data_IF_547203344612
#
_entry.id   IF_547203344612
#
_cell.length_a   1.000
_cell.length_b   1.000
_cell.length_c   1.000
_cell.angle_alpha   90.00
_cell.angle_beta   90.00
_cell.angle_gamma   90.00
#
_symmetry.space_group_name_H-M   'P 1'
#
loop_
_entity.id
_entity.type
_entity.pdbx_description
1 polymer ?
#
# COMPACT_ATOMS: atom_id res chain seq x y z
N UNK A 1 -9.06 26.95 -32.86
CA UNK A 1 -7.92 26.20 -31.47
C UNK A 1 -9.30 25.50 -30.94
N UNK A 2 -9.48 24.85 -31.33
CA UNK A 2 -10.92 24.50 -31.12
C UNK A 2 -10.93 23.19 -30.81
N UNK A 3 -10.22 21.91 -30.79
CA UNK A 3 -9.86 21.07 -30.74
C UNK A 3 -8.47 20.19 -29.84
N UNK A 4 -8.22 20.71 -28.64
CA UNK A 4 -7.28 20.60 -27.52
C UNK A 4 -7.30 19.03 -27.34
N UNK A 5 -8.26 17.75 -27.16
CA UNK A 5 -8.58 17.13 -26.57
C UNK A 5 -8.31 15.90 -27.72
N UNK A 6 -9.34 16.16 -28.47
CA UNK A 6 -9.29 14.98 -29.70
C UNK A 6 -10.60 14.09 -29.33
N UNK A 7 -10.95 14.25 -28.27
CA UNK A 7 -12.12 13.12 -27.60
C UNK A 7 -13.63 12.94 -27.94
N UNK A 8 -14.20 11.95 -27.87
CA UNK A 8 -15.50 12.03 -27.20
C UNK A 8 -15.82 11.89 -26.48
N UNK A 9 -17.13 11.62 -25.86
CA UNK A 9 -17.74 11.47 -24.21
C UNK A 9 -17.97 10.21 -23.73
N UNK A 10 -16.38 9.14 -24.54
CA UNK A 10 -16.16 7.94 -24.35
C UNK A 10 -14.87 7.87 -23.12
N UNK A 11 -14.99 6.67 -21.92
CA UNK A 11 -13.41 6.47 -21.41
C UNK A 11 -13.11 5.08 -21.73
N UNK A 12 -12.10 4.43 -22.03
CA UNK A 12 -11.50 3.24 -22.28
C UNK A 12 -11.18 2.72 -21.37
N UNK A 13 -11.50 1.18 -21.02
CA UNK A 13 -11.35 0.19 -19.81
C UNK A 13 -10.79 -0.54 -19.82
N UNK A 14 -9.89 -1.36 -19.39
CA UNK A 14 -9.48 -2.60 -20.10
C UNK A 14 -9.81 -3.51 -18.92
N UNK A 15 -10.45 -4.59 -19.75
CA UNK A 15 -11.22 -6.01 -18.89
C UNK A 15 -10.35 -7.57 -19.37
N UNK A 16 -9.68 -8.11 -18.82
CA UNK A 16 -9.10 -8.96 -19.13
C UNK A 16 -8.30 -9.28 -20.33
N UNK A 17 -7.53 -7.68 -20.44
CA UNK A 17 -6.30 -7.56 -21.73
C UNK A 17 -7.08 -6.88 -22.81
N UNK A 18 -8.26 -6.72 -22.96
CA UNK A 18 -8.91 -6.21 -24.04
C UNK A 18 -9.42 -4.76 -23.19
N UNK A 19 -8.92 -3.73 -24.40
CA UNK A 19 -9.53 -2.69 -24.43
C UNK A 19 -11.27 -2.34 -24.71
N UNK A 20 -11.92 -1.84 -24.22
CA UNK A 20 -13.54 -1.53 -24.36
C UNK A 20 -13.69 -0.32 -24.51
N UNK A 21 -14.03 0.45 -25.14
CA UNK A 21 -14.72 2.22 -24.93
C UNK A 21 -15.99 2.19 -24.01
N UNK A 22 -16.01 3.04 -23.82
CA UNK A 22 -17.80 2.95 -22.49
C UNK A 22 -18.41 4.26 -22.96
N UNK A 23 -19.42 4.57 -23.65
CA UNK A 23 -20.19 5.93 -23.83
C UNK A 23 -20.15 6.16 -21.98
N UNK A 24 -19.48 7.68 -22.31
CA UNK A 24 -20.47 8.35 -20.60
C UNK A 24 -21.71 8.71 -20.27
N UNK A 25 -22.06 8.84 -21.25
CA UNK A 25 -23.75 9.16 -21.59
C UNK A 25 -23.97 9.21 -23.01
N UNK A 26 -25.63 9.25 -23.53
CA UNK A 26 -26.46 8.72 -24.34
C UNK A 26 -25.44 9.03 -25.79
N UNK A 27 -25.41 8.53 -26.92
CA UNK A 27 -24.74 8.81 -27.63
C UNK A 27 -22.99 9.46 -27.73
N UNK A 28 -22.48 8.86 -26.59
CA UNK A 28 -21.54 9.58 -26.24
C UNK A 28 -20.23 9.42 -27.15
N UNK A 29 -19.89 8.57 -28.35
CA UNK A 29 -18.95 8.39 -29.13
C UNK A 29 -18.99 9.29 -30.16
N UNK A 30 -19.99 9.81 -30.41
CA UNK A 30 -20.33 10.86 -31.36
C UNK A 30 -20.39 12.48 -31.20
N UNK A 31 -20.49 12.64 -29.36
CA UNK A 31 -19.93 14.11 -28.96
C UNK A 31 -18.47 14.43 -28.53
N UNK A 32 -18.33 14.74 -29.75
CA UNK A 32 -17.02 15.39 -29.35
C UNK A 32 -16.54 16.61 -27.75
N UNK A 33 -15.80 16.40 -27.56
CA UNK A 33 -14.92 17.37 -26.06
C UNK A 33 -14.65 18.85 -26.95
N UNK A 34 -15.57 19.63 -26.05
CA UNK A 34 -15.26 20.81 -26.20
C UNK A 34 -14.92 22.17 -25.04
N UNK A 35 -14.49 22.94 -25.52
CA UNK A 35 -14.47 24.28 -24.45
C UNK A 35 -16.18 24.39 -23.81
N UNK A 36 -16.90 23.72 -24.49
CA UNK A 36 -18.27 24.51 -23.84
C UNK A 36 -18.65 23.64 -22.79
N UNK A 37 -18.43 22.06 -22.98
CA UNK A 37 -19.18 21.30 -22.48
C UNK A 37 -17.71 20.09 -21.98
N UNK A 38 -16.42 20.35 -21.37
CA UNK A 38 -15.40 19.82 -20.95
C UNK A 38 -16.04 19.91 -19.24
N UNK A 39 -16.61 20.60 -19.15
CA UNK A 39 -17.33 20.24 -17.34
C UNK A 39 -18.08 19.08 -17.13
N UNK A 40 -18.30 18.91 -18.78
CA UNK A 40 -20.01 17.91 -18.00
C UNK A 40 -19.28 16.44 -18.66
N UNK A 41 -17.92 16.46 -19.50
CA UNK A 41 -17.44 15.31 -19.70
C UNK A 41 -16.13 14.91 -18.53
N UNK A 42 -15.64 15.80 -17.65
CA UNK A 42 -14.63 15.58 -16.69
C UNK A 42 -15.60 14.95 -15.60
N UNK A 43 -16.68 15.92 -14.93
CA UNK A 43 -17.80 15.15 -14.19
C UNK A 43 -18.02 14.07 -14.29
N UNK A 44 -18.13 13.68 -15.65
CA UNK A 44 -19.06 11.91 -16.05
C UNK A 44 -17.97 11.17 -16.01
N UNK A 45 -16.81 11.78 -16.20
CA UNK A 45 -15.36 10.53 -16.49
C UNK A 45 -14.88 10.40 -15.32
N UNK A 46 -15.12 11.59 -14.02
CA UNK A 46 -14.83 11.14 -12.56
C UNK A 46 -15.78 10.18 -12.35
N UNK A 47 -17.01 10.46 -12.50
CA UNK A 47 -18.28 9.59 -11.98
C UNK A 47 -17.85 8.13 -12.18
N UNK A 48 -17.81 8.27 -13.59
CA UNK A 48 -17.56 6.51 -14.15
C UNK A 48 -16.01 5.74 -13.59
N UNK A 49 -15.22 6.96 -13.72
CA UNK A 49 -14.40 6.24 -13.36
C UNK A 49 -13.95 5.60 -11.95
N UNK A 50 -14.30 6.11 -10.86
CA UNK A 50 -14.89 5.91 -9.26
C UNK A 50 -15.98 5.37 -8.75
N UNK A 51 -16.94 5.65 -9.53
CA UNK A 51 -18.36 4.64 -9.23
C UNK A 51 -18.82 3.87 -9.81
N UNK A 52 -19.31 4.23 -11.55
CA UNK A 52 -20.04 3.36 -12.42
C UNK A 52 -19.18 2.15 -12.34
N UNK A 53 -18.00 2.17 -13.01
CA UNK A 53 -16.96 1.20 -13.34
C UNK A 53 -16.58 0.13 -11.98
N UNK A 54 -16.87 0.44 -11.13
CA UNK A 54 -16.84 -0.69 -9.52
C UNK A 54 -17.88 -1.07 -9.05
N UNK A 55 -19.37 0.04 -9.78
CA UNK A 55 -20.58 -0.28 -8.84
C UNK A 55 -20.91 -1.45 -8.58
N UNK A 56 -20.94 -2.44 -9.27
CA UNK A 56 -21.38 -3.92 -9.17
C UNK A 56 -20.37 -4.61 -8.23
N UNK A 57 -19.07 -4.31 -7.56
CA UNK A 57 -18.16 -4.87 -7.11
C UNK A 57 -17.93 -4.11 -5.53
N UNK A 58 -18.82 -2.77 -5.31
CA UNK A 58 -18.68 -2.13 -4.48
C UNK A 58 -20.50 -2.60 -4.11
N UNK A 59 -21.15 -2.89 -4.85
CA UNK A 59 -22.31 -3.43 -3.94
C UNK A 59 -22.49 -4.79 -3.34
N UNK A 60 -21.90 -5.53 -4.05
CA UNK A 60 -21.34 -6.73 -3.18
C UNK A 60 -20.62 -6.83 -1.79
N UNK A 61 -19.76 -5.60 -2.21
CA UNK A 61 -18.68 -5.46 -1.12
C UNK A 61 -19.68 -4.83 0.21
N UNK A 62 -20.69 -4.27 -0.19
CA UNK A 62 -21.17 -4.03 1.01
C UNK A 62 -21.98 -4.69 1.69
N UNK A 63 -23.03 -5.64 1.09
CA UNK A 63 -24.02 -6.42 1.11
C UNK A 63 -23.16 -7.43 1.88
N UNK A 64 -21.51 -7.77 1.85
CA UNK A 64 -21.08 -8.64 2.38
C UNK A 64 -20.41 -7.93 4.09
N UNK A 65 -20.06 -7.02 3.50
CA UNK A 65 -19.58 -6.15 5.48
C UNK A 65 -20.53 -6.03 6.06
N UNK A 66 -21.98 -5.44 5.63
CA UNK A 66 -23.24 -4.77 6.09
C UNK A 66 -23.97 -6.41 7.16
N UNK A 67 -23.50 -7.76 7.08
CA UNK A 67 -23.78 -8.75 7.47
C UNK A 67 -23.03 -8.98 8.90
N UNK A 68 -22.28 -8.18 8.85
CA UNK A 68 -21.20 -8.56 10.04
C UNK A 68 -21.29 -7.02 10.87
N UNK A 69 -21.40 -5.87 10.05
CA UNK A 69 -20.94 -4.44 10.90
C UNK A 69 -22.28 -3.84 10.63
N UNK A 70 -22.83 -3.29 11.34
CA UNK A 70 -23.95 -2.09 11.43
C UNK A 70 -23.46 -0.87 10.74
N UNK A 71 -23.82 -1.53 9.28
CA UNK A 71 -23.62 0.37 9.01
C UNK A 71 -24.38 1.72 9.53
N UNK A 72 -25.19 1.57 9.95
CA UNK A 72 -25.46 2.72 11.10
C UNK A 72 -24.39 3.20 11.84
N UNK A 73 -24.70 2.37 13.20
CA UNK A 73 -23.49 2.66 14.08
C UNK A 73 -22.22 2.88 13.61
N UNK A 74 -21.25 2.39 12.49
CA UNK A 74 -20.05 2.71 11.99
C UNK A 74 -20.63 4.20 11.64
N UNK A 75 -21.59 5.01 10.91
CA UNK A 75 -21.34 5.99 10.41
C UNK A 75 -22.04 6.98 11.42
N UNK A 76 -22.55 6.53 12.37
CA UNK A 76 -22.19 7.69 13.73
C UNK A 76 -21.14 7.76 14.37
N UNK A 77 -20.45 6.98 14.72
CA UNK A 77 -19.49 6.96 15.74
C UNK A 77 -17.93 7.39 14.64
N UNK A 78 -17.67 6.85 13.56
CA UNK A 78 -16.52 6.97 12.88
C UNK A 78 -16.83 8.03 11.68
N UNK A 79 -15.64 8.88 10.91
CA UNK A 79 -15.56 9.23 9.85
C UNK A 79 -15.13 8.04 8.62
N UNK A 80 -14.98 9.03 7.67
CA UNK A 80 -14.20 7.97 6.62
C UNK A 80 -12.95 7.54 6.86
N UNK A 81 -12.18 8.43 7.55
CA UNK A 81 -10.70 8.63 7.56
C UNK A 81 -10.08 7.51 8.59
N UNK A 82 -10.80 7.62 10.03
CA UNK A 82 -11.08 6.83 10.61
C UNK A 82 -11.28 5.20 10.17
N UNK A 83 -12.51 5.01 9.74
CA UNK A 83 -12.63 3.77 8.92
C UNK A 83 -11.59 3.28 8.21
N UNK A 84 -11.24 4.12 7.68
CA UNK A 84 -9.82 3.81 6.34
C UNK A 84 -8.44 3.06 7.57
N UNK A 85 -8.44 3.95 8.02
CA UNK A 85 -7.45 3.44 9.53
C UNK A 85 -7.77 2.25 9.94
N UNK A 86 -8.69 2.05 10.15
CA UNK A 86 -9.27 0.86 10.97
C UNK A 86 -8.85 -0.10 10.53
N UNK A 87 -9.53 -0.11 8.68
CA UNK A 87 -9.67 -1.54 7.77
C UNK A 87 -7.97 -1.72 7.25
N UNK A 88 -7.21 -0.34 7.05
CA UNK A 88 -6.32 -0.36 6.42
C UNK A 88 -4.87 -0.18 7.14
N UNK A 89 -5.41 0.29 8.48
CA UNK A 89 -4.18 0.38 9.05
C UNK A 89 -3.60 2.39 8.96
N UNK A 90 -2.56 2.45 9.54
CA UNK A 90 -1.94 3.53 10.07
C UNK A 90 -1.30 3.70 8.31
N UNK A 91 -0.82 5.26 7.67
CA UNK A 91 0.03 5.36 7.13
C UNK A 91 1.06 6.02 7.28
N UNK A 92 1.26 6.65 8.62
CA UNK A 92 2.43 7.07 9.55
C UNK A 92 3.17 6.27 9.90
N UNK A 93 4.16 6.17 9.53
CA UNK A 93 5.19 4.81 9.88
C UNK A 93 6.60 5.92 10.52
N UNK A 94 6.28 5.05 12.53
CA UNK A 94 7.51 5.31 13.01
C UNK A 94 8.93 3.94 13.48
N UNK A 95 9.29 4.57 12.25
CA UNK A 95 10.44 3.00 12.34
C UNK A 95 11.71 2.89 13.17
N UNK A 96 11.50 3.94 14.37
CA UNK A 96 12.32 3.92 15.23
C UNK A 96 11.34 3.23 16.32
N UNK A 97 9.76 3.60 16.96
CA UNK A 97 9.29 2.10 17.30
C UNK A 97 9.40 0.87 17.13
N UNK A 98 9.41 0.31 15.47
CA UNK A 98 9.69 -1.00 15.33
C UNK A 98 11.06 -1.05 15.36
N UNK A 99 12.20 -0.65 15.16
CA UNK A 99 13.45 -0.79 16.15
C UNK A 99 13.10 -1.14 17.92
N UNK A 100 12.89 -0.49 18.60
CA UNK A 100 12.31 -0.85 20.24
C UNK A 100 11.46 -1.54 20.24
N UNK A 101 10.86 -2.10 19.32
CA UNK A 101 10.35 -3.26 20.04
C UNK A 101 10.27 -4.83 19.38
N UNK A 102 11.56 -4.56 18.38
CA UNK A 102 12.23 -5.95 17.38
C UNK A 102 12.42 -7.25 18.50
N UNK A 103 12.40 -7.76 17.93
CA UNK A 103 12.61 -9.39 18.68
C UNK A 103 13.79 -10.03 18.20
N UNK A 104 14.81 -9.99 18.59
CA UNK A 104 15.60 -10.79 17.79
C UNK A 104 15.79 -12.39 18.28
N UNK A 105 16.32 -12.92 17.22
CA UNK A 105 16.72 -14.52 17.48
C UNK A 105 17.56 -15.15 16.84
N UNK A 106 18.03 -16.28 16.98
CA UNK A 106 19.30 -16.97 16.37
C UNK A 106 20.40 -16.88 16.41
N UNK A 107 20.54 -15.76 17.25
CA UNK A 107 21.86 -15.01 17.49
C UNK A 107 22.40 -13.52 17.38
N UNK A 108 21.33 -13.03 16.56
CA UNK A 108 21.48 -11.71 16.87
C UNK A 108 20.53 -10.87 17.79
N UNK A 109 21.28 -10.11 18.77
CA UNK A 109 20.82 -9.05 19.84
C UNK A 109 20.72 -7.79 19.38
N UNK A 110 19.82 -7.22 20.11
CA UNK A 110 20.29 -5.48 20.09
C UNK A 110 21.40 -5.18 19.79
N UNK A 111 22.53 -5.00 20.38
CA UNK A 111 23.87 -4.70 20.52
C UNK A 111 24.29 -5.22 19.30
N UNK A 112 24.37 -6.52 18.27
CA UNK A 112 25.42 -6.88 17.77
C UNK A 112 25.21 -5.87 17.09
N UNK A 113 26.53 -5.50 16.20
CA UNK A 113 26.98 -5.21 15.21
C UNK A 113 26.23 -5.31 14.35
N UNK A 114 25.72 -6.46 13.32
CA UNK A 114 24.98 -6.46 12.08
C UNK A 114 23.56 -5.89 12.53
N UNK A 115 22.86 -5.94 13.77
CA UNK A 115 21.95 -5.05 13.80
C UNK A 115 21.68 -3.43 13.89
N UNK A 116 22.99 -2.89 14.75
CA UNK A 116 23.08 -1.59 14.43
C UNK A 116 23.28 -1.31 13.27
N UNK A 117 23.80 -2.05 12.43
CA UNK A 117 23.82 -1.72 10.89
C UNK A 117 22.69 -1.47 10.16
N UNK A 118 22.17 -2.73 10.15
CA UNK A 118 20.44 -2.25 9.91
C UNK A 118 19.39 -1.55 10.12
N UNK A 119 20.05 -0.89 11.59
CA UNK A 119 19.10 0.55 12.06
C UNK A 119 19.72 1.89 11.50
N UNK A 120 20.77 1.57 11.65
CA UNK A 120 21.42 2.96 10.62
C UNK A 120 20.78 2.96 9.80
N UNK A 121 21.32 1.72 8.36
CA UNK A 121 20.60 1.95 7.20
C UNK A 121 19.19 2.02 6.96
N UNK A 122 18.51 1.51 7.55
CA UNK A 122 16.85 2.13 7.85
C UNK A 122 16.22 2.99 8.15
N UNK A 123 16.80 4.31 9.68
CA UNK A 123 16.61 4.77 9.92
C UNK A 123 17.33 6.06 9.47
N UNK A 124 18.42 6.23 9.56
CA UNK A 124 19.20 7.64 9.20
C UNK A 124 19.54 7.61 7.39
N UNK A 125 19.83 6.37 6.61
CA UNK A 125 20.31 6.45 5.25
C UNK A 125 19.21 6.79 4.16
N UNK A 126 17.72 5.73 4.45
CA UNK A 126 16.71 5.45 3.19
C UNK A 126 15.85 6.39 3.70
N UNK A 127 14.99 6.70 2.72
CA UNK A 127 13.87 7.78 2.56
C UNK A 127 12.57 6.68 2.93
N UNK A 128 11.10 7.57 3.14
CA UNK A 128 10.12 6.59 3.60
C UNK A 128 9.91 5.15 2.53
N UNK A 129 10.12 5.96 1.52
CA UNK A 129 10.06 4.69 0.56
C UNK A 129 10.68 3.47 0.71
N UNK A 130 11.54 3.60 0.86
CA UNK A 130 12.28 2.00 0.89
C UNK A 130 11.71 1.85 2.31
N UNK A 131 11.94 2.34 3.39
CA UNK A 131 11.23 2.10 4.92
C UNK A 131 9.98 0.99 4.51
N UNK A 132 8.82 1.48 4.00
CA UNK A 132 7.37 0.59 3.35
C UNK A 132 7.92 -0.27 2.69
N UNK A 133 9.00 -0.39 1.72
CA UNK A 133 9.23 -1.60 0.85
C UNK A 133 10.38 -2.53 2.19
N UNK A 134 10.40 -2.20 2.72
CA UNK A 134 11.29 -2.97 3.88
C UNK A 134 9.76 -3.69 4.83
N UNK A 135 9.07 -3.18 5.35
CA UNK A 135 8.17 -3.21 6.02
C UNK A 135 7.07 -4.69 5.47
N UNK A 136 6.53 -3.69 3.98
CA UNK A 136 5.87 -4.55 3.22
C UNK A 136 6.50 -6.01 2.92
N UNK A 137 7.73 -5.88 2.22
CA UNK A 137 8.65 -7.05 2.33
C UNK A 137 8.38 -8.37 3.71
N UNK A 138 8.59 -7.78 5.12
CA UNK A 138 8.74 -8.19 5.86
C UNK A 138 7.11 -8.88 6.65
N UNK A 139 6.24 -7.52 6.21
CA UNK A 139 4.68 -8.52 6.81
C UNK A 139 3.59 -8.53 6.15
N UNK A 140 4.19 -8.51 4.67
CA UNK A 140 2.47 -8.46 3.43
C UNK A 140 2.06 -7.26 3.61
N UNK A 141 2.45 -5.50 4.76
CA UNK A 141 1.55 -4.45 4.10
C UNK A 141 2.42 -3.47 4.42
N UNK A 142 2.27 -2.10 4.21
CA UNK A 142 3.23 -1.41 3.82
C UNK A 142 2.72 -0.18 5.39
N UNK A 143 1.37 -0.33 5.69
CA UNK A 143 0.77 -0.01 6.76
C UNK A 143 0.97 -0.36 8.55
N UNK A 144 1.26 0.35 9.17
CA UNK A 144 1.44 0.08 10.70
C UNK A 144 -0.21 -0.42 11.17
N UNK A 145 -0.53 -1.62 12.30
CA UNK A 145 -1.38 -1.31 13.24
C UNK A 145 -2.06 -0.03 13.71
N UNK A 146 -3.65 -0.48 13.96
CA UNK A 146 -3.87 0.99 14.26
C UNK A 146 -3.18 1.63 15.96
N UNK A 147 -2.80 0.92 16.59
CA UNK A 147 -2.09 1.73 17.34
C UNK A 147 -0.61 1.11 17.44
N UNK A 148 -0.30 2.02 16.50
CA UNK A 148 0.99 1.89 15.87
C UNK A 148 2.28 0.84 15.62
N UNK A 149 3.20 1.30 15.02
CA UNK A 149 4.68 -0.09 15.23
C UNK A 149 5.05 -0.57 16.19
N UNK A 150 5.02 0.25 17.09
CA UNK A 150 5.25 -0.43 18.48
C UNK A 150 4.31 -1.79 18.92
N UNK A 151 3.21 -1.80 18.76
CA UNK A 151 2.38 -2.73 19.00
C UNK A 151 2.49 -4.23 18.08
N UNK A 152 3.41 -3.98 16.90
CA UNK A 152 3.43 -5.03 15.81
C UNK A 152 4.78 -5.87 16.95
N UNK A 153 4.73 -7.38 16.98
CA UNK A 153 5.37 -8.48 17.24
C UNK A 153 6.09 -8.75 15.97
N UNK A 154 7.79 -8.15 15.66
CA UNK A 154 8.41 -7.83 14.55
C UNK A 154 9.46 -8.81 14.69
N UNK A 155 10.01 -9.68 14.48
CA UNK A 155 11.12 -10.78 14.40
C UNK A 155 12.37 -10.43 13.42
N UNK A 156 13.39 -10.28 13.72
CA UNK A 156 14.90 -10.20 13.04
C UNK A 156 15.41 -11.74 13.68
N UNK A 157 15.90 -12.29 12.59
CA UNK A 157 16.52 -13.60 12.79
C UNK A 157 17.72 -14.44 11.91
N UNK A 158 18.61 -14.38 12.44
CA UNK A 158 19.55 -14.60 11.50
C UNK A 158 19.38 -16.08 10.96
N UNK A 159 19.79 -15.77 9.51
CA UNK A 159 19.77 -16.78 8.97
C UNK A 159 20.94 -17.44 7.70
N UNK A 160 21.75 -17.81 8.17
CA UNK A 160 23.18 -18.55 7.96
C UNK A 160 24.06 -16.94 7.96
N UNK A 161 25.21 -17.07 7.22
CA UNK A 161 26.55 -16.42 7.27
C UNK A 161 27.06 -16.47 5.87
N UNK A 162 26.40 -16.26 5.08
CA UNK A 162 26.46 -16.01 3.58
C UNK A 162 26.31 -14.49 2.90
N UNK A 163 27.47 -14.07 2.46
CA UNK A 163 27.70 -12.60 1.79
C UNK A 163 27.18 -12.54 0.43
N UNK A 164 26.80 -13.60 -0.25
CA UNK A 164 25.98 -13.73 -1.57
C UNK A 164 24.24 -14.22 -0.94
N UNK A 165 23.78 -14.69 -0.16
CA UNK A 165 22.59 -14.80 0.22
C UNK A 165 21.54 -13.53 0.42
N UNK A 166 20.40 -13.10 -0.12
CA UNK A 166 19.85 -12.26 -0.37
C UNK A 166 18.54 -12.30 1.01
N UNK A 167 18.21 -11.66 1.71
CA UNK A 167 17.50 -11.39 2.92
C UNK A 167 16.07 -12.11 2.47
N UNK A 168 15.49 -12.97 3.44
CA UNK A 168 14.28 -13.65 2.93
C UNK A 168 12.88 -13.02 4.20
N UNK A 169 11.72 -13.38 4.20
CA UNK A 169 10.72 -13.18 4.78
C UNK A 169 9.80 -14.21 5.01
N UNK A 170 8.94 -14.46 6.46
CA UNK A 170 7.80 -15.05 6.60
C UNK A 170 7.16 -14.16 7.00
N UNK A 171 5.87 -13.16 5.98
CA UNK A 171 5.19 -12.48 6.14
C UNK A 171 3.70 -12.56 7.29
N UNK A 172 3.45 -13.75 7.30
CA UNK A 172 2.24 -14.56 8.55
C UNK A 172 3.35 -14.17 9.82
N UNK A 173 4.16 -14.34 10.09
CA UNK A 173 5.04 -14.12 11.31
C UNK A 173 5.73 -12.35 11.41
N UNK A 174 5.44 -11.97 10.52
CA UNK A 174 5.96 -10.44 10.96
C UNK A 174 7.40 -11.19 11.00
N UNK A 175 8.28 -11.75 10.12
CA UNK A 175 9.81 -12.58 9.91
C UNK A 175 11.00 -11.56 9.17
N UNK A 176 11.76 -11.14 9.59
CA UNK A 176 12.82 -10.87 8.48
C UNK A 176 14.15 -11.42 9.17
N UNK A 177 14.30 -12.48 7.65
CA UNK A 177 15.61 -13.10 7.93
C UNK A 177 17.10 -12.55 7.13
N UNK A 178 17.87 -12.07 7.87
CA UNK A 178 18.91 -11.79 7.20
C UNK A 178 20.28 -12.37 7.49
N UNK A 179 20.86 -13.16 6.75
CA UNK A 179 22.18 -13.51 6.94
C UNK A 179 23.09 -12.61 7.98
N UNK A 180 23.83 -13.57 8.26
CA UNK A 180 24.98 -12.36 9.02
C UNK A 180 25.77 -12.07 7.93
N UNK A 181 26.07 -11.04 7.42
CA UNK A 181 26.94 -10.08 6.57
C UNK A 181 28.46 -9.64 7.33
N UNK A 182 30.09 -10.04 6.85
CA UNK A 182 30.90 -9.51 6.96
C UNK A 182 31.07 -7.93 7.03
N UNK A 183 29.82 -7.38 6.19
CA UNK A 183 30.63 -5.59 6.26
C UNK A 183 29.18 -4.86 6.22
N UNK A 184 28.98 -3.81 6.15
CA UNK A 184 27.74 -2.79 6.46
C UNK A 184 27.57 -2.64 4.53
N UNK A 185 28.50 -2.46 3.71
CA UNK A 185 28.21 -2.40 2.30
C UNK A 185 27.74 -3.25 1.82
N UNK A 186 28.20 -4.58 2.32
CA UNK A 186 27.07 -5.77 1.88
C UNK A 186 25.93 -5.94 2.11
N UNK A 187 25.44 -5.31 3.52
CA UNK A 187 24.44 -5.68 3.97
C UNK A 187 23.60 -4.41 2.91
N UNK A 188 24.04 -3.45 3.29
CA UNK A 188 22.92 -2.18 2.39
C UNK A 188 22.79 -2.47 0.51
N UNK A 189 23.52 -3.50 -0.14
CA UNK A 189 23.42 -3.33 -1.05
C UNK A 189 22.26 -5.04 -1.30
N UNK A 190 22.49 -5.42 -0.34
CA UNK A 190 21.67 -6.96 -0.29
C UNK A 190 19.61 -6.78 0.35
N UNK A 191 20.07 -5.48 1.13
CA UNK A 191 18.70 -4.59 1.45
C UNK A 191 17.56 -4.12 0.35
#
# INVERSE_FOLDING_TARGET
>A
MEDVLCRTFTADVEQFGQVKSVELKEDGTNVMVTKQNVHEFVRLYIDFQFRKQCEGQLASFKKGFARVIDMLVVKSLFDFEEIETLICGQRELNFGELRDCAIYASGYTPTSTMMKWLWEIVLEEWEDDKRRKLLAFATGSDRAPVSGLKSMKFYIIKDGEDDQRLPSSHTCFNQLLIPQYTRKEVLRERL
#
